data_IF_769432224585
#
_entry.id   IF_769432224585
#
_cell.length_a   1.000
_cell.length_b   1.000
_cell.length_c   1.000
_cell.angle_alpha   90.00
_cell.angle_beta   90.00
_cell.angle_gamma   90.00
#
_symmetry.space_group_name_H-M   'P 1'
#
loop_
_entity.id
_entity.type
_entity.pdbx_description
1 polymer ?
#
# COMPACT_ATOMS: atom_id res chain seq x y z
N UNK A 1 3.66 -5.67 12.64
CA UNK A 1 4.71 -4.89 12.09
C UNK A 1 4.86 -4.92 10.68
N UNK A 2 5.43 -3.61 10.14
CA UNK A 2 5.54 -3.48 8.64
C UNK A 2 6.92 -3.60 8.55
N UNK A 3 7.54 -4.28 7.40
CA UNK A 3 8.73 -3.74 6.73
C UNK A 3 8.29 -2.71 5.91
N UNK A 4 9.47 -1.81 5.89
CA UNK A 4 9.12 -0.59 4.82
C UNK A 4 10.54 -0.65 4.18
N UNK A 5 10.66 -0.34 2.58
CA UNK A 5 11.48 -0.58 1.70
C UNK A 5 10.93 1.08 0.80
N UNK A 6 12.09 1.74 0.90
CA UNK A 6 11.87 2.85 -0.17
C UNK A 6 12.98 3.10 -0.94
N UNK A 7 13.15 2.47 -1.69
CA UNK A 7 14.93 2.89 -2.51
C UNK A 7 14.86 4.01 -3.33
N UNK A 8 15.39 5.28 -3.02
CA UNK A 8 15.48 6.58 -3.51
C UNK A 8 14.59 7.22 -3.40
N UNK A 9 13.54 7.23 -2.17
CA UNK A 9 12.52 7.96 -2.46
C UNK A 9 11.50 7.61 -3.54
N UNK A 10 11.68 6.59 -4.24
CA UNK A 10 10.64 6.74 -5.67
C UNK A 10 9.50 5.77 -5.43
N UNK A 11 9.16 4.90 -4.41
CA UNK A 11 8.17 4.77 -3.86
C UNK A 11 8.24 4.11 -2.60
N UNK A 12 7.00 3.96 -1.95
CA UNK A 12 7.07 3.42 -0.16
C UNK A 12 6.12 1.86 -0.36
N UNK A 13 6.93 1.07 0.27
CA UNK A 13 6.38 -0.71 0.16
C UNK A 13 6.32 -0.75 1.49
N UNK A 14 4.82 -1.83 2.07
CA UNK A 14 5.12 -1.99 3.27
C UNK A 14 4.29 -3.29 3.24
N UNK A 15 4.25 -4.57 4.17
CA UNK A 15 3.84 -5.40 3.83
C UNK A 15 3.16 -6.20 5.73
N UNK A 16 2.27 -5.58 5.75
CA UNK A 16 1.31 -6.17 7.44
C UNK A 16 2.11 -7.68 7.50
N UNK A 17 2.54 -7.98 8.58
CA UNK A 17 2.42 -9.26 9.19
C UNK A 17 1.96 -10.74 9.09
N UNK A 18 1.42 -11.17 8.36
CA UNK A 18 0.60 -12.44 8.80
C UNK A 18 -0.71 -11.99 7.57
N UNK A 19 -0.06 -11.06 6.47
CA UNK A 19 -1.28 -10.90 5.35
C UNK A 19 -0.65 -11.12 3.83
N UNK A 20 -1.78 -11.96 3.23
CA UNK A 20 -1.07 -12.70 1.48
C UNK A 20 -1.05 -11.38 0.63
N UNK A 21 -0.92 -10.33 1.14
CA UNK A 21 -0.65 -8.63 0.03
C UNK A 21 0.31 -7.86 0.84
N UNK A 22 0.76 -6.70 -0.37
CA UNK A 22 1.66 -5.87 0.45
C UNK A 22 1.45 -4.47 -0.35
N UNK A 23 1.28 -3.47 0.24
CA UNK A 23 1.11 -2.18 -0.13
C UNK A 23 2.67 -1.32 -1.33
N UNK A 24 1.93 -0.50 -2.02
CA UNK A 24 3.11 0.09 -2.66
C UNK A 24 2.50 1.55 -2.86
N UNK A 25 3.20 2.40 -2.57
CA UNK A 25 2.63 3.84 -2.72
C UNK A 25 3.86 4.82 -3.62
N UNK A 26 3.09 5.60 -4.91
CA UNK A 26 3.90 5.40 -5.86
C UNK A 26 3.16 7.22 -5.62
N UNK A 27 3.97 8.53 -6.38
CA UNK A 27 3.89 9.63 -6.38
C UNK A 27 3.17 9.59 -7.84
N UNK A 28 2.49 10.31 -8.64
CA UNK A 28 1.57 10.03 -9.94
C UNK A 28 2.72 10.61 -10.54
N UNK A 29 3.25 11.78 -10.32
CA UNK A 29 4.34 11.78 -11.02
C UNK A 29 5.81 11.18 -11.14
N UNK A 30 5.63 10.46 -10.45
CA UNK A 30 6.95 9.19 -10.62
C UNK A 30 8.20 9.41 -10.26
N UNK A 31 8.32 11.10 -9.67
CA UNK A 31 9.44 11.17 -9.54
C UNK A 31 10.04 10.75 -7.98
N UNK A 32 11.12 11.15 -7.51
CA UNK A 32 11.17 10.97 -6.16
C UNK A 32 11.13 12.16 -5.22
N UNK A 33 11.00 11.56 -3.94
CA UNK A 33 10.03 12.41 -3.13
C UNK A 33 10.85 11.72 -1.39
N UNK A 34 10.81 12.94 -1.12
CA UNK A 34 11.91 13.39 0.54
C UNK A 34 11.32 12.06 1.10
N UNK A 35 9.83 12.81 1.24
CA UNK A 35 9.13 12.24 2.28
C UNK A 35 9.00 10.95 2.08
N UNK A 36 8.85 9.87 0.81
CA UNK A 36 9.09 8.53 1.32
C UNK A 36 11.20 8.39 1.32
N UNK A 37 11.56 9.05 1.34
CA UNK A 37 13.08 8.76 1.64
C UNK A 37 13.21 8.37 2.82
N UNK A 38 12.62 9.37 3.51
CA UNK A 38 12.83 9.18 5.13
C UNK A 38 12.23 8.45 5.89
N UNK A 39 11.63 7.14 5.05
CA UNK A 39 11.23 5.67 5.72
C UNK A 39 12.41 4.64 5.54
N UNK A 40 13.68 4.95 4.16
CA UNK A 40 14.95 4.27 4.41
C UNK A 40 15.02 3.60 5.38
N UNK A 41 15.18 2.55 5.43
CA UNK A 41 15.44 1.38 6.68
C UNK A 41 14.78 1.24 8.12
N UNK A 42 13.48 1.78 7.69
CA UNK A 42 12.52 1.98 9.08
C UNK A 42 11.44 0.74 8.21
N UNK A 43 10.85 0.16 9.72
CA UNK A 43 9.72 0.03 10.10
C UNK A 43 8.60 0.91 9.69
N UNK A 44 7.74 0.81 8.99
CA UNK A 44 6.39 1.35 8.87
C UNK A 44 5.35 1.24 9.99
N UNK A 45 4.24 1.69 10.13
CA UNK A 45 3.21 1.37 10.54
C UNK A 45 1.93 2.21 9.48
N UNK A 46 0.71 1.55 10.21
CA UNK A 46 -0.36 2.14 9.35
C UNK A 46 -0.95 3.66 9.33
N UNK A 47 -0.68 4.03 10.94
CA UNK A 47 -0.39 5.37 10.99
C UNK A 47 0.54 6.54 9.86
N UNK A 48 1.81 5.75 9.66
CA UNK A 48 2.71 6.55 8.58
C UNK A 48 1.52 6.21 6.78
N UNK A 49 1.20 5.27 6.95
CA UNK A 49 0.74 4.71 5.71
C UNK A 49 -0.66 5.90 5.37
N UNK A 50 -1.36 6.52 6.51
CA UNK A 50 -2.57 7.19 6.51
C UNK A 50 -2.03 8.80 6.37
N UNK A 51 -0.99 8.83 6.55
CA UNK A 51 -0.06 10.00 5.93
C UNK A 51 -0.22 10.59 4.79
N UNK A 52 0.50 9.19 3.99
CA UNK A 52 0.53 9.88 2.23
C UNK A 52 -1.31 9.40 1.63
N UNK A 53 -2.08 8.36 2.54
CA UNK A 53 -3.22 8.03 1.72
C UNK A 53 -4.73 8.58 2.93
N UNK A 54 -4.63 10.19 3.11
CA UNK A 54 -5.92 10.80 4.17
C UNK A 54 -7.11 10.39 3.88
N UNK A 55 -7.12 9.62 2.53
CA UNK A 55 -8.73 9.50 1.97
C UNK A 55 -8.85 7.66 1.87
N UNK A 56 -8.14 7.58 2.55
CA UNK A 56 -8.28 5.69 2.21
C UNK A 56 -9.25 4.71 2.52
N UNK A 57 -10.42 5.38 3.37
CA UNK A 57 -11.74 4.39 3.64
C UNK A 57 -12.73 4.81 2.31
N UNK A 58 -11.89 6.09 1.78
CA UNK A 58 -12.97 6.45 0.58
C UNK A 58 -12.44 5.96 -0.83
N UNK A 59 -11.57 5.65 -0.30
CA UNK A 59 -10.61 5.41 -2.13
C UNK A 59 -11.46 4.22 -3.23
N UNK A 60 -11.74 4.99 -4.00
CA UNK A 60 -12.44 4.43 -5.34
C UNK A 60 -11.40 3.28 -6.07
N UNK A 61 -11.27 1.88 -6.02
CA UNK A 61 -10.68 0.68 -6.23
C UNK A 61 -10.61 0.59 -7.69
N UNK A 62 -9.76 0.29 -8.39
CA UNK A 62 -9.90 -0.22 -9.98
C UNK A 62 -8.70 -1.80 -9.98
N UNK A 63 -9.26 -2.16 -10.67
CA UNK A 63 -8.84 -3.61 -10.60
C UNK A 63 -7.75 -3.72 -11.84
N UNK A 64 -6.53 -3.29 -11.69
CA UNK A 64 -5.89 -3.99 -12.57
C UNK A 64 -5.17 -5.29 -12.41
N UNK A 65 -5.98 -5.63 -14.17
CA UNK A 65 -5.72 -7.62 -14.35
C UNK A 65 -4.15 -7.16 -14.30
N UNK A 66 -3.92 -9.18 -14.37
CA UNK A 66 -2.54 -9.23 -13.98
C UNK A 66 -1.14 -8.57 -14.46
N UNK A 67 -0.46 -8.00 -13.35
CA UNK A 67 0.36 -6.98 -13.32
C UNK A 67 1.88 -7.18 -13.74
N UNK A 68 3.00 -6.69 -13.67
CA UNK A 68 3.81 -7.41 -13.47
C UNK A 68 4.45 -8.52 -13.24
N UNK A 69 4.48 -9.83 -14.08
CA UNK A 69 4.23 -10.96 -13.40
C UNK A 69 2.62 -11.49 -12.92
N UNK A 70 3.09 -12.78 -12.38
CA UNK A 70 2.33 -13.95 -11.80
C UNK A 70 0.99 -12.95 -10.72
N UNK A 71 1.23 -11.95 -10.61
CA UNK A 71 0.96 -10.96 -9.31
C UNK A 71 -0.41 -10.13 -9.69
N UNK A 72 -1.62 -10.12 -8.68
CA UNK A 72 -2.68 -9.55 -8.80
C UNK A 72 -2.31 -7.72 -8.30
N UNK A 73 -3.16 -6.93 -8.85
CA UNK A 73 -2.88 -5.45 -7.94
C UNK A 73 -4.09 -5.16 -8.52
N UNK A 74 -4.62 -4.53 -7.23
CA UNK A 74 -5.95 -3.55 -6.97
C UNK A 74 -5.52 -2.08 -6.85
N UNK A 75 -5.95 -0.77 -7.46
CA UNK A 75 -4.88 -0.06 -7.20
C UNK A 75 -6.24 1.10 -6.93
N UNK A 76 -5.45 2.40 -6.65
CA UNK A 76 -6.47 3.61 -6.24
C UNK A 76 -5.05 4.82 -6.40
N UNK A 77 -5.69 6.28 -7.02
CA UNK A 77 -5.24 6.85 -6.10
C UNK A 77 -6.09 7.95 -5.35
N UNK A 78 -5.11 9.01 -4.56
CA UNK A 78 -5.30 9.68 -2.99
C UNK A 78 -4.14 11.02 -3.48
N UNK A 79 -4.82 11.94 -4.42
CA UNK A 79 -4.47 13.24 -4.74
C UNK A 79 -3.36 12.51 -5.58
N UNK A 80 -2.05 13.05 -5.01
CA UNK A 80 -0.76 13.06 -5.73
C UNK A 80 -0.04 11.41 -5.17
N UNK A 81 -0.90 10.69 -4.92
CA UNK A 81 -0.56 9.57 -4.60
C UNK A 81 -0.97 8.27 -4.84
N UNK A 82 -0.59 7.17 -5.98
CA UNK A 82 -0.62 6.42 -6.35
C UNK A 82 -0.70 4.97 -5.52
N UNK A 83 -1.91 3.87 -4.98
CA UNK A 83 -1.68 3.53 -4.30
C UNK A 83 -1.84 1.75 -5.19
N UNK A 84 -0.86 0.76 -4.83
CA UNK A 84 -0.97 -0.67 -5.51
C UNK A 84 -1.58 -1.48 -3.96
N UNK A 85 -2.24 -2.37 -3.60
CA UNK A 85 -2.37 -3.56 -3.15
C UNK A 85 -1.25 -4.59 -3.94
N UNK A 86 -0.79 -5.39 -3.84
CA UNK A 86 -0.43 -6.51 -4.88
C UNK A 86 -0.28 -7.62 -3.80
N UNK A 87 -0.93 -8.57 -4.71
CA UNK A 87 -1.23 -10.04 -4.00
C UNK A 87 -0.52 -10.67 -4.40
N UNK A 88 -0.04 -11.65 -3.52
CA UNK A 88 0.92 -12.99 -3.13
C UNK A 88 0.33 -13.71 -4.20
N UNK A 89 1.27 -15.00 -4.70
CA UNK A 89 0.55 -15.67 -5.36
C UNK A 89 -0.02 -16.69 -5.06
N UNK A 90 -0.97 -17.28 -5.16
CA UNK A 90 -1.97 -18.26 -4.41
C UNK A 90 -2.86 -17.98 -3.30
N UNK A 91 -2.98 -16.58 -3.19
CA UNK A 91 -3.89 -16.13 -2.39
C UNK A 91 -5.39 -16.52 -2.62
N UNK A 92 -5.72 -17.02 -1.69
CA UNK A 92 -7.06 -17.17 -1.82
C UNK A 92 -8.43 -16.63 -1.75
N UNK A 93 -8.27 -15.05 -1.18
CA UNK A 93 -8.88 -14.06 -0.92
C UNK A 93 -9.30 -14.04 -2.51
N UNK A 94 -10.42 -12.83 -2.45
CA UNK A 94 -11.14 -11.97 -3.49
C UNK A 94 -10.84 -10.71 -3.50
N UNK A 95 -10.32 -10.06 -4.60
CA UNK A 95 -10.31 -8.40 -4.19
C UNK A 95 -11.04 -7.51 -3.26
N UNK A 96 -12.54 -8.05 -3.62
CA UNK A 96 -13.19 -7.45 -2.77
C UNK A 96 -12.88 -7.26 -0.77
N UNK A 97 -12.70 -8.84 -0.46
CA UNK A 97 -11.91 -9.20 1.09
C UNK A 97 -10.58 -8.08 1.15
N UNK A 98 -9.68 -8.28 0.36
CA UNK A 98 -8.50 -7.85 0.33
C UNK A 98 -8.77 -6.60 0.54
N UNK A 99 -9.63 -5.50 0.26
CA UNK A 99 -9.95 -4.34 0.37
C UNK A 99 -9.89 -3.60 1.52
N UNK A 100 -11.08 -4.77 2.23
CA UNK A 100 -11.38 -4.92 2.90
C UNK A 100 -10.86 -5.23 4.40
N UNK A 101 -9.83 -6.07 4.24
CA UNK A 101 -8.74 -6.33 5.37
C UNK A 101 -8.05 -5.27 5.21
N UNK A 102 -7.53 -4.65 3.92
CA UNK A 102 -6.79 -3.22 3.67
C UNK A 102 -7.34 -2.00 4.78
N UNK A 103 -8.71 -1.78 4.56
CA UNK A 103 -9.00 -1.44 5.53
C UNK A 103 -9.50 -1.10 7.07
N UNK A 104 -9.59 -2.14 6.97
CA UNK A 104 -9.31 -3.51 9.00
C UNK A 104 -8.06 -2.52 9.46
N UNK A 105 -7.06 -3.37 8.61
CA UNK A 105 -5.50 -3.09 8.95
C UNK A 105 -5.55 -1.21 9.17
N UNK A 106 -5.90 -0.27 8.05
CA UNK A 106 -5.74 1.06 8.63
C UNK A 106 -6.13 1.50 9.75
N UNK A 107 -7.44 0.91 10.40
CA UNK A 107 -8.37 1.57 11.06
C UNK A 107 -7.79 0.70 12.92
N UNK A 108 -7.40 -0.44 12.51
CA UNK A 108 -7.08 -0.96 14.12
C UNK A 108 -5.73 -0.13 14.60
N UNK A 109 -4.68 0.49 13.43
CA UNK A 109 -3.11 1.26 13.80
C UNK A 109 -3.92 2.41 14.21
N UNK A 110 -5.44 2.92 14.52
CA UNK A 110 -5.29 3.61 14.92
C UNK A 110 -5.96 3.90 16.40
N UNK A 111 -5.58 2.93 17.02
CA UNK A 111 -5.94 2.48 18.22
C UNK A 111 -5.30 2.54 19.44
N UNK A 112 -3.82 2.41 19.14
CA UNK A 112 -2.59 2.55 19.65
C UNK A 112 -2.08 4.07 19.69
#
# INVERSE_FOLDING_TARGET
MMVGYAPDGTFLSASPDGMNWYIRLTRVSRNQWDEFARYRGKTLTAADIRRFLPNWNSLRWSHLGKGVGPSRAITATDGEVHVAIIIVDNCPLAEEEIVQEFRQFMADSASE
#
